data_IF_163109295250
#
_entry.id   IF_163109295250
#
_cell.length_a   1.000
_cell.length_b   1.000
_cell.length_c   1.000
_cell.angle_alpha   90.00
_cell.angle_beta   90.00
_cell.angle_gamma   90.00
#
_symmetry.space_group_name_H-M   'P 1'
#
loop_
_entity.id
_entity.type
_entity.pdbx_description
1 polymer ?
#
# COMPACT_ATOMS: atom_id res chain seq x y z
N UNK A 1 -14.25 10.78 -36.39
CA UNK A 1 -13.97 12.27 -36.07
C UNK A 1 -12.52 11.36 -35.13
N UNK A 2 -11.62 11.77 -36.18
CA UNK A 2 -10.48 11.70 -35.33
C UNK A 2 -9.25 10.66 -34.69
N UNK A 3 -9.04 9.80 -35.40
CA UNK A 3 -7.88 8.91 -34.60
C UNK A 3 -7.00 10.26 -34.01
N UNK A 4 -6.44 10.59 -33.05
CA UNK A 4 -4.98 11.31 -32.50
C UNK A 4 -4.39 10.28 -31.59
N UNK A 5 -3.84 10.17 -32.15
CA UNK A 5 -2.55 9.77 -32.14
C UNK A 5 -2.14 9.45 -30.72
N UNK A 6 -1.95 8.51 -30.02
CA UNK A 6 -0.52 7.88 -29.64
C UNK A 6 -0.01 8.42 -28.44
N UNK A 7 -0.61 9.20 -27.77
CA UNK A 7 0.30 10.05 -26.82
C UNK A 7 0.42 9.37 -25.16
N UNK A 8 0.76 8.57 -25.41
CA UNK A 8 1.31 8.02 -24.22
C UNK A 8 2.18 8.89 -23.32
N UNK A 9 1.33 9.50 -22.34
CA UNK A 9 2.02 10.46 -21.67
C UNK A 9 2.70 9.34 -20.67
N UNK A 10 3.65 9.04 -20.53
CA UNK A 10 4.53 8.82 -19.68
C UNK A 10 4.52 9.75 -18.29
N UNK A 11 3.36 9.76 -17.98
CA UNK A 11 3.19 10.43 -16.61
C UNK A 11 3.65 9.51 -15.40
N UNK A 12 3.90 10.19 -14.58
CA UNK A 12 3.85 9.83 -13.16
C UNK A 12 2.51 9.71 -12.24
N UNK A 13 1.95 8.53 -12.22
CA UNK A 13 0.81 7.90 -11.55
C UNK A 13 0.91 7.41 -10.53
N UNK A 14 0.01 8.02 -9.43
CA UNK A 14 0.07 8.00 -7.96
C UNK A 14 -0.39 6.16 -7.75
N UNK A 15 0.50 5.72 -7.48
CA UNK A 15 0.57 4.25 -6.96
C UNK A 15 -0.95 4.02 -5.76
N UNK A 16 -0.98 4.99 -4.78
CA UNK A 16 -2.47 4.71 -4.42
C UNK A 16 -3.79 4.86 -4.92
N UNK A 17 -4.01 6.11 -5.84
CA UNK A 17 -5.28 6.51 -6.22
C UNK A 17 -5.71 6.20 -7.50
N UNK A 18 -4.20 6.28 -8.62
CA UNK A 18 -3.96 5.42 -9.75
C UNK A 18 -4.45 7.09 -10.81
N UNK A 19 -4.61 7.72 -10.16
CA UNK A 19 -4.29 9.59 -10.58
C UNK A 19 -2.85 9.97 -11.12
N UNK A 20 -3.52 10.42 -12.44
CA UNK A 20 -2.34 11.27 -13.03
C UNK A 20 -1.60 12.30 -12.51
N UNK A 21 -0.04 12.05 -11.55
CA UNK A 21 0.44 13.07 -10.89
C UNK A 21 1.00 14.50 -11.99
N UNK A 22 0.53 15.73 -11.46
CA UNK A 22 1.17 17.03 -12.51
C UNK A 22 2.66 16.80 -12.08
N UNK A 23 3.72 17.44 -12.96
CA UNK A 23 4.90 17.69 -12.67
C UNK A 23 5.04 18.27 -11.68
N UNK A 24 4.30 19.31 -11.49
CA UNK A 24 4.25 21.27 -10.46
C UNK A 24 3.87 20.45 -9.31
N UNK A 25 3.70 19.44 -9.06
CA UNK A 25 2.76 18.52 -7.67
C UNK A 25 4.07 18.03 -6.51
N UNK A 26 4.51 18.52 -5.85
CA UNK A 26 5.27 17.98 -4.90
C UNK A 26 4.81 15.78 -5.17
N UNK A 27 5.69 15.26 -4.59
CA UNK A 27 5.23 13.61 -4.69
C UNK A 27 6.32 13.05 -3.72
N UNK A 28 5.95 11.98 -3.12
CA UNK A 28 6.27 11.03 -2.74
C UNK A 28 6.75 9.50 -3.34
N UNK A 29 7.60 9.27 -3.14
CA UNK A 29 8.61 7.95 -3.69
C UNK A 29 8.78 6.83 -2.86
N UNK A 30 8.45 6.25 -2.94
CA UNK A 30 8.60 4.19 -2.17
C UNK A 30 9.40 3.31 -3.07
N UNK A 31 10.37 3.35 -2.92
CA UNK A 31 10.95 2.57 -3.83
C UNK A 31 10.85 2.73 -5.29
N UNK A 32 10.34 2.18 -6.19
CA UNK A 32 9.69 2.16 -8.10
C UNK A 32 8.42 3.22 -7.64
N UNK A 33 7.84 2.87 -6.58
CA UNK A 33 6.32 3.88 -7.11
C UNK A 33 6.01 5.35 -5.93
N UNK A 34 5.04 5.91 -7.18
CA UNK A 34 5.00 7.24 -6.39
C UNK A 34 3.62 7.31 -5.82
N UNK A 35 3.65 8.36 -5.36
CA UNK A 35 2.12 8.70 -4.28
C UNK A 35 1.97 10.02 -4.51
N UNK A 36 0.86 10.64 -4.27
CA UNK A 36 0.53 12.26 -3.88
C UNK A 36 0.86 12.23 -2.10
N UNK A 37 1.40 13.20 -1.71
CA UNK A 37 1.57 13.56 -0.20
C UNK A 37 0.24 13.22 0.70
N UNK A 38 -1.11 13.21 -0.04
CA UNK A 38 -2.54 13.07 0.51
C UNK A 38 -2.43 11.34 0.63
N UNK A 39 -2.25 10.98 -0.40
CA UNK A 39 -2.15 8.82 -0.65
C UNK A 39 -1.27 8.41 0.33
N UNK A 40 -0.12 9.29 0.49
CA UNK A 40 0.96 8.55 1.19
C UNK A 40 0.97 8.31 2.78
N UNK A 41 -0.42 7.87 2.95
CA UNK A 41 -0.61 6.79 4.41
C UNK A 41 -1.51 5.80 4.76
N UNK A 42 -1.29 4.80 5.61
CA UNK A 42 -1.22 3.62 6.64
C UNK A 42 -2.61 3.21 6.23
N UNK A 43 -3.09 2.21 5.13
CA UNK A 43 -4.10 1.69 4.81
C UNK A 43 -4.83 1.49 6.41
N UNK A 44 -4.21 1.19 7.10
CA UNK A 44 -4.54 0.58 8.49
C UNK A 44 -5.26 1.74 8.98
N UNK A 45 -4.72 2.63 9.61
CA UNK A 45 -4.83 3.88 10.22
C UNK A 45 -5.36 5.30 9.87
N UNK A 46 -5.61 5.16 8.69
CA UNK A 46 -5.53 6.48 7.58
C UNK A 46 -4.64 7.52 7.73
N UNK A 47 -3.41 7.40 8.95
CA UNK A 47 -2.44 8.09 9.18
C UNK A 47 -1.47 8.65 8.08
N UNK A 48 -1.39 9.77 7.61
CA UNK A 48 -0.09 10.39 6.49
C UNK A 48 0.87 9.47 7.49
N UNK A 49 1.84 9.17 6.35
CA UNK A 49 3.54 8.95 7.13
C UNK A 49 4.40 10.29 6.46
N UNK A 50 5.18 10.73 7.30
CA UNK A 50 5.65 12.03 7.21
C UNK A 50 7.22 11.32 7.33
N UNK A 51 8.58 12.47 6.35
CA UNK A 51 9.28 12.19 6.28
C UNK A 51 10.31 11.52 7.39
N UNK A 52 10.75 10.56 7.90
CA UNK A 52 11.49 10.28 9.22
C UNK A 52 10.63 9.22 10.09
N UNK A 53 8.93 8.97 9.83
CA UNK A 53 8.36 8.02 9.99
C UNK A 53 8.42 7.08 9.30
N UNK A 54 8.49 5.32 10.42
CA UNK A 54 8.74 4.16 10.03
C UNK A 54 7.42 3.54 9.32
N UNK A 55 7.87 3.03 8.39
CA UNK A 55 6.73 2.66 7.55
C UNK A 55 6.96 1.15 6.40
N UNK A 56 6.03 0.62 6.79
CA UNK A 56 5.87 -0.97 5.48
C UNK A 56 5.36 -0.66 4.38
N UNK A 57 6.07 -0.80 3.24
CA UNK A 57 5.72 -1.02 1.83
C UNK A 57 5.29 -2.38 1.21
N UNK A 58 3.57 -3.01 1.15
CA UNK A 58 3.45 -4.19 0.96
C UNK A 58 3.67 -4.63 -0.65
N UNK A 59 3.43 -5.37 -1.12
CA UNK A 59 3.65 -6.07 -2.37
C UNK A 59 2.52 -5.12 -3.14
N UNK A 60 1.33 -4.96 -2.83
CA UNK A 60 0.02 -4.62 -3.00
C UNK A 60 0.10 -2.77 -3.86
N UNK A 61 1.15 -2.08 -3.33
CA UNK A 61 1.47 -0.98 -3.07
C UNK A 61 0.99 -0.24 -1.84
N UNK A 62 0.44 -0.98 -0.96
CA UNK A 62 0.10 -0.31 0.46
C UNK A 62 1.10 -0.40 1.64
N UNK A 63 0.79 0.89 2.21
CA UNK A 63 1.56 1.37 2.99
C UNK A 63 0.96 1.02 4.51
N UNK A 64 1.90 0.81 5.61
CA UNK A 64 1.34 0.18 6.81
C UNK A 64 2.43 1.00 8.03
N UNK A 65 2.28 1.56 8.61
CA UNK A 65 2.62 2.19 9.75
C UNK A 65 3.43 1.08 10.28
N UNK A 66 4.66 1.10 11.44
CA UNK A 66 4.92 -0.02 12.22
C UNK A 66 4.37 0.04 13.30
N UNK A 67 3.37 0.38 14.06
CA UNK A 67 2.91 -0.24 15.07
C UNK A 67 1.54 -1.06 14.39
N UNK A 68 0.86 -0.82 13.33
CA UNK A 68 -0.11 -1.21 12.73
C UNK A 68 0.66 -2.55 11.89
N UNK A 69 1.38 -2.68 11.71
CA UNK A 69 1.98 -3.92 10.77
C UNK A 69 2.60 -4.72 11.84
N UNK A 70 3.15 -4.41 12.93
CA UNK A 70 3.87 -5.53 13.71
C UNK A 70 2.37 -6.05 14.51
N UNK A 71 1.16 -5.39 14.85
CA UNK A 71 0.19 -5.60 15.06
C UNK A 71 -0.57 -6.60 14.27
N UNK A 72 -0.84 -6.22 12.98
CA UNK A 72 -1.28 -7.44 11.48
C UNK A 72 -0.35 -8.71 11.89
N UNK A 73 0.72 -8.70 11.74
CA UNK A 73 1.67 -9.86 11.24
C UNK A 73 1.89 -10.50 13.11
N UNK A 74 1.28 -9.81 14.09
CA UNK A 74 0.39 -10.63 15.36
C UNK A 74 -0.41 -11.68 15.22
N UNK A 75 -1.50 -10.79 14.59
CA UNK A 75 -3.04 -11.33 14.40
C UNK A 75 -3.01 -12.61 13.28
N UNK A 76 -2.16 -12.32 12.09
CA UNK A 76 -2.39 -13.54 11.50
C UNK A 76 -1.79 -14.99 11.25
N UNK A 77 -0.70 -14.91 12.65
CA UNK A 77 -0.31 -16.24 13.23
C UNK A 77 -1.39 -17.00 14.32
N UNK A 78 -2.36 -15.87 14.55
CA UNK A 78 -3.55 -16.48 15.52
C UNK A 78 -4.83 -17.13 14.58
N UNK A 79 -4.91 -16.72 12.99
CA UNK A 79 -5.87 -17.52 12.39
C UNK A 79 -5.40 -18.65 11.48
N UNK A 80 -4.33 -18.75 11.62
CA UNK A 80 -3.85 -20.49 11.02
C UNK A 80 -4.26 -21.36 12.37
N UNK A 81 -4.21 -20.79 13.45
CA UNK A 81 -4.68 -21.81 14.45
C UNK A 81 -5.77 -22.47 14.53
N UNK A 82 -6.94 -21.87 13.74
CA UNK A 82 -8.21 -22.70 13.41
C UNK A 82 -8.53 -24.14 12.49
N UNK A 83 -7.28 -24.29 11.94
CA UNK A 83 -7.30 -25.35 10.57
C UNK A 83 -6.56 -26.30 10.99
N UNK A 84 -5.54 -26.50 12.08
CA UNK A 84 -4.97 -27.18 12.91
C UNK A 84 -5.49 -28.31 14.41
N UNK A 85 -6.38 -27.50 14.83
CA UNK A 85 -7.35 -28.67 15.58
C UNK A 85 -8.08 -29.30 15.15
N UNK A 86 -8.06 -29.78 13.97
CA UNK A 86 -8.80 -30.75 13.42
C UNK A 86 -8.07 -32.72 13.11
N UNK A 87 -7.13 -32.51 14.23
CA UNK A 87 -6.24 -33.68 14.53
C UNK A 87 -6.75 -34.09 16.18
N UNK A 88 -8.25 -34.36 16.27
CA UNK A 88 -8.71 -35.12 17.64
C UNK A 88 -9.03 -36.97 16.63
N UNK A 89 -7.88 -37.57 16.67
CA UNK A 89 -7.93 -39.37 16.40
C UNK A 89 -9.29 -39.89 17.27
N UNK A 90 -9.78 -39.14 18.21
CA UNK A 90 -10.89 -39.93 19.08
C UNK A 90 -12.39 -39.92 18.58
N UNK A 91 -12.85 -40.47 17.90
CA UNK A 91 -14.12 -40.82 17.54
C UNK A 91 -14.20 -42.45 16.48
#
# INVERSE_FOLDING_TARGET
>A
MLLCCGCRRFGTKCAGCELGIPPTQVVRRAQDNVYHLQCFACVMCARQLNTGDEFYLMEDRKLVCKPDYETAKSKDLRDQSSIDLILDPSF
#
